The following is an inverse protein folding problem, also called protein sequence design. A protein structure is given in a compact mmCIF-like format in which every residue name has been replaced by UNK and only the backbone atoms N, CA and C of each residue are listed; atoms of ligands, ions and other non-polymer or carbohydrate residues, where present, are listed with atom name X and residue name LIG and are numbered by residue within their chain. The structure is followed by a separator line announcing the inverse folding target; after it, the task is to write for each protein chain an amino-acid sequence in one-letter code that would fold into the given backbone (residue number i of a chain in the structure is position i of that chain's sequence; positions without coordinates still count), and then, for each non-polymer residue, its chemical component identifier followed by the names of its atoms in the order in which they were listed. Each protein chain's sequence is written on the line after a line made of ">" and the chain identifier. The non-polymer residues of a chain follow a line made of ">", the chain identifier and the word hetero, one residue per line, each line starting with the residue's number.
data_IF_378096713017
#
_entry.id   IF_378096713017
#
_cell.length_a   1.000
_cell.length_b   1.000
_cell.length_c   1.000
_cell.angle_alpha   90.00
_cell.angle_beta   90.00
_cell.angle_gamma   90.00
#
_symmetry.space_group_name_H-M   'P 1'
#
loop_
_entity.id
_entity.type
_entity.pdbx_description
1 polymer ?
#
# COMPACT_ATOMS: atom_id res chain seq x y z
N UNK A 1 -24.51 -2.70 4.85
CA UNK A 1 -22.97 -3.25 4.67
C UNK A 1 -22.47 -4.03 5.66
N UNK A 2 -22.74 -5.48 6.09
CA UNK A 2 -22.04 -6.42 6.67
C UNK A 2 -20.62 -5.37 7.38
N UNK A 3 -20.42 -5.18 8.75
CA UNK A 3 -19.46 -4.75 9.30
C UNK A 3 -18.18 -5.28 8.96
N UNK A 4 -17.84 -6.90 8.90
CA UNK A 4 -16.47 -7.51 7.96
C UNK A 4 -16.39 -7.17 6.24
N UNK A 5 -17.63 -7.23 6.13
CA UNK A 5 -17.43 -6.77 4.31
C UNK A 5 -16.91 -5.43 4.38
N UNK A 6 -17.37 -4.46 5.28
CA UNK A 6 -16.95 -3.03 5.15
C UNK A 6 -14.90 -2.77 5.47
N UNK A 7 -14.90 -3.86 6.49
CA UNK A 7 -13.47 -3.92 6.59
C UNK A 7 -12.48 -4.37 5.86
N UNK A 8 -12.77 -5.45 5.05
CA UNK A 8 -12.11 -6.21 3.71
C UNK A 8 -11.76 -5.30 2.54
N UNK A 9 -12.96 -4.37 2.42
CA UNK A 9 -13.17 -3.39 1.56
C UNK A 9 -12.12 -2.36 1.48
N UNK A 10 -12.44 -1.76 2.69
CA UNK A 10 -11.55 -0.66 2.94
C UNK A 10 -9.67 -0.88 3.18
N UNK A 11 -9.75 -2.39 3.33
CA UNK A 11 -7.85 -2.87 3.65
C UNK A 11 -7.64 -3.05 1.87
N UNK A 12 -8.52 -3.61 1.13
CA UNK A 12 -8.37 -3.91 -0.14
C UNK A 12 -7.82 -2.29 -0.90
N UNK A 13 -8.90 -1.53 -0.82
CA UNK A 13 -8.84 0.01 -1.30
C UNK A 13 -7.66 0.63 -0.84
N UNK A 14 -7.02 0.61 0.41
CA UNK A 14 -6.10 1.31 1.10
C UNK A 14 -4.78 0.13 0.44
N UNK A 15 -4.54 -0.73 -0.23
CA UNK A 15 -3.84 -1.43 -0.46
C UNK A 15 -3.83 -0.99 -1.81
N UNK A 16 -4.57 -0.73 -2.65
CA UNK A 16 -4.63 -0.51 -3.89
C UNK A 16 -4.03 0.63 -4.09
N UNK A 17 -5.25 1.72 -3.08
CA UNK A 17 -4.76 3.09 -3.36
C UNK A 17 -3.29 3.92 -2.80
N UNK A 18 -2.68 3.06 -2.30
CA UNK A 18 -1.46 3.18 -1.33
C UNK A 18 -0.47 2.34 -1.32
N UNK A 19 -0.85 0.99 -1.17
CA UNK A 19 0.09 -0.01 -1.38
C UNK A 19 1.07 -0.37 -3.02
N UNK A 20 -0.14 -0.09 -4.14
CA UNK A 20 0.81 -0.14 -5.11
C UNK A 20 1.36 1.26 -5.72
N UNK A 21 0.78 2.29 -5.43
CA UNK A 21 1.67 3.40 -5.76
C UNK A 21 2.60 3.64 -4.96
N UNK A 22 2.52 3.39 -3.50
CA UNK A 22 3.71 3.57 -2.65
C UNK A 22 4.91 2.86 -3.05
N UNK A 23 4.76 0.97 -3.62
CA UNK A 23 5.62 0.14 -3.86
C UNK A 23 6.22 0.56 -5.51
N UNK A 24 5.70 1.26 -5.74
CA UNK A 24 6.24 1.62 -7.14
C UNK A 24 7.18 3.17 -7.02
N UNK A 25 6.55 3.88 -6.48
CA UNK A 25 7.74 4.85 -5.90
C UNK A 25 8.85 4.63 -4.78
N UNK A 26 8.69 3.78 -4.26
CA UNK A 26 10.02 2.91 -3.43
C UNK A 26 10.90 2.69 -4.42
N UNK A 27 10.60 2.13 -5.34
CA UNK A 27 11.46 1.44 -6.05
C UNK A 27 12.11 2.30 -7.04
N UNK A 28 11.05 3.36 -7.64
CA UNK A 28 11.80 4.62 -8.59
C UNK A 28 12.89 5.77 -7.61
N UNK A 29 12.07 5.53 -6.50
CA UNK A 29 12.73 6.09 -5.74
C UNK A 29 14.24 6.16 -5.21
N UNK A 30 14.12 4.66 -4.74
CA UNK A 30 15.40 4.10 -4.85
C UNK A 30 16.41 3.84 -5.77
N UNK A 31 15.98 3.74 -6.85
CA UNK A 31 16.41 4.11 -7.89
C UNK A 31 16.94 5.97 -8.17
N UNK A 32 16.49 6.21 -8.12
CA UNK A 32 16.85 7.86 -8.19
C UNK A 32 17.85 8.35 -7.06
N UNK A 33 17.56 7.69 -6.11
CA UNK A 33 18.60 7.83 -4.59
C UNK A 33 20.09 7.50 -5.12
N UNK A 34 20.09 6.03 -5.77
CA UNK A 34 21.16 5.88 -6.51
C UNK A 34 21.75 6.32 -7.41
N UNK A 35 21.23 7.59 -7.72
CA UNK A 35 21.64 8.32 -8.97
C UNK A 35 21.63 7.43 -10.51
N UNK A 36 21.03 6.46 -10.23
CA UNK A 36 20.83 5.69 -11.27
C UNK A 36 19.89 5.89 -12.53
N UNK A 37 18.84 6.63 -12.44
CA UNK A 37 17.87 7.54 -13.17
C UNK A 37 18.41 8.56 -13.72
N UNK A 38 18.90 8.10 -15.41
CA UNK A 38 19.02 9.43 -16.56
C UNK A 38 17.21 9.64 -16.45
N UNK A 39 17.14 11.04 -16.74
CA UNK A 39 16.26 11.90 -17.34
C UNK A 39 16.48 12.15 -18.33
N UNK A 40 15.66 12.62 -19.98
CA UNK A 40 15.94 12.63 -21.15
C UNK A 40 14.50 13.70 -21.28
N UNK A 41 14.72 14.38 -20.98
CA UNK A 41 13.22 16.08 -21.56
C UNK A 41 13.20 16.54 -22.63
N UNK A 42 12.30 16.51 -23.78
CA UNK A 42 12.27 17.70 -24.97
C UNK A 42 11.39 18.80 -24.48
N UNK A 43 11.82 20.00 -24.46
CA UNK A 43 10.93 20.72 -23.93
C UNK A 43 11.07 22.02 -25.32
N UNK A 44 9.89 22.39 -26.26
CA UNK A 44 9.98 23.03 -27.66
C UNK A 44 11.45 22.98 -28.66
N UNK A 45 11.89 21.94 -28.62
CA UNK A 45 13.06 21.79 -29.30
C UNK A 45 14.38 21.25 -28.77
N UNK A 46 14.12 21.59 -27.62
CA UNK A 46 15.75 21.50 -26.75
C UNK A 46 15.68 20.61 -25.97
N UNK A 47 16.28 19.85 -26.11
CA UNK A 47 17.09 18.21 -25.45
C UNK A 47 17.83 18.46 -23.96
N UNK A 48 17.18 18.40 -22.96
CA UNK A 48 17.55 18.78 -21.41
C UNK A 48 17.96 17.11 -21.20
N UNK A 49 18.72 16.82 -20.56
CA UNK A 49 19.35 15.39 -20.40
C UNK A 49 20.47 15.46 -19.08
N UNK A 50 20.30 14.73 -18.43
CA UNK A 50 20.72 14.53 -16.77
C UNK A 50 20.14 13.46 -15.97
N UNK A 51 20.70 13.27 -14.99
CA UNK A 51 20.35 11.93 -14.03
C UNK A 51 19.59 13.24 -12.61
N UNK A 52 18.62 12.43 -12.54
CA UNK A 52 17.68 12.89 -11.20
C UNK A 52 18.66 12.97 -10.02
N UNK A 53 18.32 14.28 -9.68
CA UNK A 53 19.11 14.83 -8.35
C UNK A 53 18.77 13.53 -7.11
N UNK A 54 19.84 12.83 -6.80
CA UNK A 54 19.40 12.19 -5.24
C UNK A 54 18.64 12.04 -4.54
N UNK A 55 18.51 14.13 -4.00
CA UNK A 55 17.70 14.66 -3.23
C UNK A 55 16.05 14.07 -3.41
N UNK A 56 15.67 14.44 -4.18
CA UNK A 56 14.41 13.97 -5.20
C UNK A 56 14.42 12.52 -4.75
N UNK A 57 15.38 11.42 -5.54
CA UNK A 57 14.84 9.93 -4.96
C UNK A 57 14.88 9.88 -3.16
N UNK A 58 15.49 10.41 -2.25
CA UNK A 58 14.89 10.43 -1.14
C UNK A 58 13.69 10.61 -0.86
N UNK A 59 13.69 11.78 -0.97
CA UNK A 59 11.86 12.59 -0.49
C UNK A 59 10.75 11.60 -1.03
N UNK A 60 11.27 11.10 -2.28
CA UNK A 60 10.15 10.34 -3.04
C UNK A 60 9.85 8.79 -2.07
N UNK A 61 10.95 8.30 -1.67
CA UNK A 61 11.21 6.90 -0.70
C UNK A 61 10.82 7.30 0.31
N UNK A 62 10.74 8.89 1.31
CA UNK A 62 10.35 8.97 2.53
C UNK A 62 8.74 9.03 2.23
N UNK A 63 8.47 9.82 1.37
CA UNK A 63 6.48 9.69 0.83
C UNK A 63 5.86 8.17 0.89
N UNK A 64 6.48 7.42 -0.24
CA UNK A 64 6.70 5.94 -0.34
C UNK A 64 6.52 5.22 0.99
N UNK A 65 7.45 5.39 1.94
CA UNK A 65 7.01 4.53 3.19
C UNK A 65 5.89 5.12 4.65
N UNK A 66 5.77 6.39 3.77
CA UNK A 66 4.70 7.07 4.82
C UNK A 66 3.32 6.33 4.05
N UNK A 67 3.47 6.28 2.97
CA UNK A 67 2.06 5.43 2.13
C UNK A 67 2.41 3.89 2.17
N UNK A 68 3.09 3.43 2.72
CA UNK A 68 3.21 2.19 3.19
C UNK A 68 2.78 1.51 4.48
N UNK A 69 2.83 2.39 5.23
CA UNK A 69 2.71 3.06 6.96
C UNK A 69 1.39 2.74 6.98
N UNK A 70 0.48 3.02 5.77
CA UNK A 70 -1.50 3.63 6.07
C UNK A 70 -1.87 1.79 6.01
N UNK A 71 -1.60 1.29 4.57
CA UNK A 71 -2.29 -0.34 4.82
C UNK A 71 -1.66 -0.94 5.51
N UNK A 72 -0.66 -0.79 6.14
CA UNK A 72 -0.09 -1.83 7.28
C UNK A 72 -0.96 -1.63 8.72
N UNK A 73 -1.06 -0.06 8.61
CA UNK A 73 -1.86 -0.06 10.22
C UNK A 73 -3.28 0.02 9.95
N UNK A 74 -3.57 -0.01 8.74
CA UNK A 74 -5.05 -0.23 8.32
C UNK A 74 -5.27 -1.99 8.65
N UNK A 75 -3.89 -2.62 7.67
CA UNK A 75 -4.25 -4.41 8.07
C UNK A 75 -4.08 -4.71 9.22
N UNK A 76 -3.00 -4.16 10.49
CA UNK A 76 -3.13 -4.32 11.77
C UNK A 76 -4.26 -4.02 12.31
N UNK A 77 -5.34 -3.14 12.11
CA UNK A 77 -6.16 -2.85 13.19
C UNK A 77 -7.31 -3.36 12.16
N UNK A 78 -7.26 -4.45 11.10
CA UNK A 78 -8.02 -4.90 10.46
C UNK A 78 -8.04 -6.49 11.23
N UNK A 79 -6.93 -6.74 11.57
CA UNK A 79 -6.51 -8.30 11.88
C UNK A 79 -6.69 -8.34 13.56
N UNK A 80 -6.29 -7.51 13.79
CA UNK A 80 -6.99 -7.14 15.99
C UNK A 80 -7.98 -7.25 16.20
N UNK A 81 -8.87 -6.66 15.22
CA UNK A 81 -9.98 -7.17 15.18
C UNK A 81 -10.58 -8.36 14.48
N UNK A 82 -10.25 -9.42 15.00
CA UNK A 82 -10.75 -10.63 14.68
C UNK A 82 -12.02 -10.94 14.70
N UNK A 83 -12.75 -11.15 13.81
CA UNK A 83 -14.37 -11.30 13.78
C UNK A 83 -14.24 -12.08 14.60
N UNK A 84 -15.52 -11.78 16.24
CA UNK A 84 -15.84 -12.73 16.54
C UNK A 84 -16.56 -13.69 15.86
N UNK A 85 -15.78 -14.92 16.02
CA UNK A 85 -15.91 -15.80 15.47
C UNK A 85 -17.37 -15.95 15.30
N UNK A 86 -18.21 -15.94 14.26
CA UNK A 86 -19.62 -16.55 14.10
C UNK A 86 -19.43 -17.91 14.58
N UNK A 87 -20.06 -17.67 15.69
CA UNK A 87 -20.39 -19.23 16.31
C UNK A 87 -21.51 -19.83 15.44
N UNK A 88 -21.07 -20.86 14.17
CA UNK A 88 -21.59 -21.30 13.76
C UNK A 88 -22.07 -22.79 15.09
N UNK A 89 -22.43 -22.58 15.71
CA UNK A 89 -22.95 -23.13 16.78
C UNK A 89 -24.59 -23.34 16.39
N UNK A 90 -25.08 -23.73 14.99
CA UNK A 90 -25.78 -24.29 14.27
C UNK A 90 -25.93 -25.91 14.40
N UNK A 91 -25.49 -26.30 15.95
CA UNK A 91 -25.86 -27.06 16.02
C UNK A 91 -26.74 -27.45 18.11
N UNK A 92 -27.68 -27.47 18.43
CA UNK A 92 -27.91 -28.85 19.38
C UNK A 92 -28.73 -29.54 18.45
N UNK A 93 -28.26 -30.33 17.82
CA UNK A 93 -28.85 -31.61 17.83
C UNK A 93 -28.92 -32.30 19.42
N UNK A 94 -30.17 -32.69 20.35
CA UNK A 94 -30.36 -32.84 21.07
C UNK A 94 -29.65 -34.55 21.71
N UNK A 95 -29.31 -34.95 22.35
CA UNK A 95 -28.62 -36.38 22.72
C UNK A 95 -30.06 -37.27 22.89
N UNK A 96 -29.21 -38.24 22.29
CA UNK A 96 -30.45 -39.56 22.29
C UNK A 96 -31.10 -40.00 23.02
N UNK A 97 -32.15 -40.48 22.98
CA UNK A 97 -32.95 -42.09 23.00
C UNK A 97 -34.27 -42.70 22.17
#
# INVERSE_FOLDING_TARGET
>A
MEKKTTGIIATVATVLLCGIPGLCLCLFGGLAAAGILPYTTEFGGQTSSGTVPPTWGYAGICLALILIAIPVIVGIVTLRKKPEAESMSDEPVPPAI
#
